data_IF_143324030622
#
_entry.id   IF_143324030622
#
_cell.length_a   1.000
_cell.length_b   1.000
_cell.length_c   1.000
_cell.angle_alpha   90.00
_cell.angle_beta   90.00
_cell.angle_gamma   90.00
#
_symmetry.space_group_name_H-M   'P 1'
#
loop_
_entity.id
_entity.type
_entity.pdbx_description
1 polymer ?
#
# COMPACT_ATOMS: atom_id res chain seq x y z
N UNK A 1 15.27 6.52 4.65
CA UNK A 1 14.74 6.01 3.22
C UNK A 1 13.59 4.84 3.34
N UNK A 2 13.18 5.04 2.35
CA UNK A 2 11.91 4.72 1.98
C UNK A 2 11.59 4.04 0.44
N UNK A 3 11.02 2.21 0.90
CA UNK A 3 10.72 2.34 -0.35
C UNK A 3 8.74 1.96 -0.02
N UNK A 4 8.51 2.01 -1.12
CA UNK A 4 7.16 2.38 -1.32
C UNK A 4 6.59 1.19 -2.45
N UNK A 5 5.78 0.20 -2.25
CA UNK A 5 5.28 -1.13 -3.67
C UNK A 5 3.95 -0.54 -3.60
N UNK A 6 3.54 -0.30 -4.74
CA UNK A 6 2.37 0.00 -4.69
C UNK A 6 1.27 1.53 -4.63
N UNK A 7 0.51 2.39 -4.42
CA UNK A 7 -0.71 1.13 -5.29
C UNK A 7 -0.86 0.50 -7.16
N UNK A 8 -1.07 -0.60 -7.40
CA UNK A 8 -1.16 -0.87 -8.79
C UNK A 8 -2.31 -2.17 -8.57
N UNK A 9 -2.30 -2.89 -10.32
CA UNK A 9 -2.79 -4.04 -10.10
C UNK A 9 -1.83 -5.15 -9.45
N UNK A 10 -2.44 -5.52 -9.26
CA UNK A 10 -1.67 -7.04 -8.06
C UNK A 10 -0.61 -7.77 -8.91
N UNK A 11 -1.41 -8.09 -10.32
CA UNK A 11 -0.52 -9.26 -10.66
C UNK A 11 0.05 -8.89 -12.18
N UNK A 12 -1.15 -7.44 -12.90
CA UNK A 12 0.24 -7.43 -13.79
C UNK A 12 1.16 -5.63 -13.42
N UNK A 13 0.73 -5.13 -12.48
CA UNK A 13 1.78 -4.32 -11.98
C UNK A 13 2.61 -4.40 -10.84
N UNK A 14 2.29 -4.95 -9.62
CA UNK A 14 2.97 -5.27 -8.15
C UNK A 14 4.03 -6.36 -8.69
N UNK A 15 3.34 -7.83 -8.58
CA UNK A 15 4.12 -9.24 -8.56
C UNK A 15 5.03 -9.24 -9.98
N UNK A 16 4.42 -8.60 -11.33
CA UNK A 16 5.22 -8.87 -12.09
C UNK A 16 6.33 -8.02 -12.36
N UNK A 17 6.31 -7.09 -11.50
CA UNK A 17 7.72 -6.25 -11.38
C UNK A 17 8.40 -7.07 -10.13
N UNK A 18 7.86 -7.61 -9.01
CA UNK A 18 8.78 -8.11 -8.16
C UNK A 18 8.96 -9.66 -8.09
N UNK A 19 8.65 -10.28 -9.60
CA UNK A 19 9.45 -11.43 -9.96
C UNK A 19 10.40 -11.20 -10.82
N UNK A 20 11.02 -9.74 -11.04
CA UNK A 20 12.62 -9.81 -11.01
C UNK A 20 13.60 -10.34 -9.92
N UNK A 21 14.06 -10.94 -10.22
CA UNK A 21 14.74 -11.58 -8.63
C UNK A 21 15.84 -10.86 -8.12
N UNK A 22 16.75 -9.91 -8.16
CA UNK A 22 17.45 -9.19 -7.74
C UNK A 22 17.03 -8.22 -7.54
N UNK A 23 15.83 -7.95 -8.05
CA UNK A 23 14.47 -6.71 -7.47
C UNK A 23 14.10 -7.08 -6.02
N UNK A 24 13.56 -8.30 -5.15
CA UNK A 24 13.30 -8.89 -4.33
C UNK A 24 14.11 -8.95 -3.48
N UNK A 25 15.77 -9.36 -3.76
CA UNK A 25 16.65 -9.73 -3.15
C UNK A 25 17.52 -8.16 -2.82
N UNK A 26 17.50 -6.92 -3.44
CA UNK A 26 17.55 -5.62 -3.28
C UNK A 26 16.59 -4.98 -2.20
N UNK A 27 15.67 -5.34 -2.53
CA UNK A 27 14.50 -5.02 -1.78
C UNK A 27 14.62 -5.76 0.15
N UNK A 28 15.25 -6.73 0.04
CA UNK A 28 15.03 -7.18 1.17
C UNK A 28 16.60 -6.94 1.86
N UNK A 29 17.41 -6.69 1.49
CA UNK A 29 19.11 -6.63 2.13
C UNK A 29 18.87 -4.89 2.19
N UNK A 30 17.86 -4.45 2.03
CA UNK A 30 18.12 -2.86 1.77
C UNK A 30 17.12 -2.46 3.49
N UNK A 31 17.72 -1.31 4.06
CA UNK A 31 17.96 -1.04 5.27
C UNK A 31 17.11 -0.10 5.35
N UNK A 32 16.16 0.32 3.91
CA UNK A 32 14.80 1.27 3.95
C UNK A 32 13.27 0.64 4.34
N UNK A 33 12.66 1.63 5.23
CA UNK A 33 11.42 1.11 5.36
C UNK A 33 10.70 1.12 4.48
N UNK A 34 9.75 -0.37 4.49
CA UNK A 34 9.41 -1.32 3.13
C UNK A 34 8.09 -0.41 3.37
N UNK A 35 6.83 0.25 2.84
CA UNK A 35 5.25 0.46 2.87
C UNK A 35 4.68 -0.43 1.50
N UNK A 36 3.65 -1.27 1.97
CA UNK A 36 2.69 -1.56 0.70
C UNK A 36 1.59 -0.74 0.91
N UNK A 37 0.98 0.10 -0.19
CA UNK A 37 -0.21 0.55 -0.03
C UNK A 37 -0.99 -0.48 -1.21
N UNK A 38 -2.16 -0.63 0.01
CA UNK A 38 -2.88 -1.44 -0.37
C UNK A 38 -3.85 -1.10 -1.58
N UNK A 39 -4.62 -1.84 -2.43
CA UNK A 39 -5.97 -1.12 -3.18
C UNK A 39 -6.73 -0.95 -2.62
N UNK A 40 -7.81 0.13 -2.70
CA UNK A 40 -9.26 0.45 -1.67
C UNK A 40 -10.05 0.07 -2.44
N UNK A 41 -10.00 -0.84 -3.99
CA UNK A 41 -11.41 -1.78 -4.58
C UNK A 41 -10.32 -3.05 -5.43
N UNK A 42 -11.51 -4.16 -5.28
CA UNK A 42 -11.13 -5.01 -6.63
C UNK A 42 -11.39 -5.03 -7.31
N UNK A 43 -10.41 -5.28 -8.39
CA UNK A 43 -10.36 -5.78 -9.75
C UNK A 43 -11.18 -6.47 -10.29
N UNK A 44 -12.02 -6.53 -10.97
CA UNK A 44 -12.71 -7.44 -11.79
C UNK A 44 -11.86 -8.51 -12.67
N UNK A 45 -12.35 -9.72 -12.43
CA UNK A 45 -11.34 -10.76 -12.92
C UNK A 45 -10.20 -11.12 -12.57
N UNK A 46 -9.18 -10.05 -11.60
CA UNK A 46 -8.05 -10.19 -11.23
C UNK A 46 -8.41 -10.68 -9.44
N UNK A 47 -8.96 -10.12 -8.72
CA UNK A 47 -9.25 -9.90 -7.72
C UNK A 47 -10.34 -9.85 -6.90
N UNK A 48 -11.28 -10.17 -7.29
CA UNK A 48 -12.58 -10.26 -6.96
C UNK A 48 -12.44 -11.00 -5.66
N UNK A 49 -13.39 -10.60 -4.51
CA UNK A 49 -13.15 -10.53 -3.52
C UNK A 49 -12.00 -10.84 -2.69
N UNK A 50 -11.07 -10.21 -3.04
CA UNK A 50 -9.88 -10.06 -2.10
C UNK A 50 -9.72 -9.22 -0.98
N UNK A 51 -9.27 -9.26 0.00
CA UNK A 51 -8.97 -8.11 1.34
C UNK A 51 -7.90 -8.26 1.46
N UNK A 52 -7.29 -7.18 2.22
CA UNK A 52 -5.98 -7.04 2.03
C UNK A 52 -4.49 -7.76 2.56
N UNK A 53 -5.22 -8.85 3.36
CA UNK A 53 -4.31 -9.66 3.61
C UNK A 53 -4.33 -10.86 1.93
N UNK A 54 -5.27 -11.07 1.38
CA UNK A 54 -5.28 -11.89 0.14
C UNK A 54 -3.94 -11.40 -0.54
N UNK A 55 -4.33 -10.01 -0.86
CA UNK A 55 -3.14 -9.40 -1.48
C UNK A 55 -1.73 -9.79 -1.27
N UNK A 56 -1.16 -9.77 -0.04
CA UNK A 56 -0.32 -9.88 0.96
C UNK A 56 0.27 -11.34 0.45
N UNK A 57 -0.71 -12.71 0.95
CA UNK A 57 -0.10 -13.66 0.43
C UNK A 57 -0.07 -14.13 -1.06
N UNK A 58 -0.44 -13.43 -1.63
CA UNK A 58 -0.44 -13.46 -3.23
C UNK A 58 1.15 -12.80 -3.23
N UNK A 59 1.58 -12.00 -2.70
CA UNK A 59 2.96 -11.40 -3.00
C UNK A 59 3.79 -12.10 -2.08
N UNK A 60 3.63 -12.88 -1.48
CA UNK A 60 4.19 -13.53 -0.72
C UNK A 60 4.92 -14.84 -1.54
N UNK A 61 3.31 -15.73 -1.59
CA UNK A 61 3.56 -16.54 -2.47
C UNK A 61 4.51 -16.58 -3.61
N UNK A 62 4.40 -15.12 -4.38
CA UNK A 62 5.40 -15.00 -5.55
C UNK A 62 6.53 -14.49 -5.29
N UNK A 63 6.67 -14.07 -4.31
CA UNK A 63 8.41 -13.10 -3.31
C UNK A 63 9.36 -14.63 -2.82
N UNK A 64 8.09 -15.33 -2.21
CA UNK A 64 8.79 -16.42 -0.87
C UNK A 64 9.42 -15.60 0.14
N UNK A 65 8.96 -14.07 0.63
CA UNK A 65 9.53 -13.62 1.55
C UNK A 65 8.05 -12.82 1.96
N UNK A 66 8.05 -12.14 3.08
CA UNK A 66 7.01 -11.07 3.72
C UNK A 66 8.68 -9.99 3.80
N UNK A 67 8.10 -8.95 2.84
CA UNK A 67 8.76 -7.90 2.31
C UNK A 67 8.70 -6.59 3.22
N UNK A 68 7.18 -6.25 3.42
CA UNK A 68 6.72 -4.76 4.12
C UNK A 68 6.69 -4.99 5.66
N UNK A 69 7.39 -3.75 5.78
CA UNK A 69 7.40 -3.03 7.38
C UNK A 69 5.98 -2.76 7.78
N UNK A 70 5.19 -2.13 7.15
CA UNK A 70 3.77 -1.61 7.07
C UNK A 70 2.92 -1.52 5.71
N UNK A 71 1.88 -1.50 5.78
CA UNK A 71 0.41 -2.04 4.39
C UNK A 71 -0.01 -0.39 5.31
N UNK A 72 -0.10 -0.19 4.25
CA UNK A 72 -1.13 1.54 4.19
C UNK A 72 -2.66 0.91 3.58
N UNK A 73 -3.55 0.68 4.52
CA UNK A 73 -5.40 0.11 3.73
C UNK A 73 -6.02 1.44 4.13
N UNK A 74 -7.00 1.54 3.27
CA UNK A 74 -8.09 2.01 3.22
C UNK A 74 -9.42 2.22 4.33
N UNK A 75 -9.87 3.30 4.56
CA UNK A 75 -10.43 2.58 6.09
C UNK A 75 -11.95 3.56 5.52
N UNK A 76 -12.19 4.32 4.53
CA UNK A 76 -13.09 5.01 4.08
C UNK A 76 -14.04 4.11 2.71
N UNK A 77 -15.02 3.29 3.29
CA UNK A 77 -16.09 2.73 2.16
C UNK A 77 -17.71 3.15 2.20
N UNK A 78 -17.33 4.61 2.13
CA UNK A 78 -18.75 5.08 1.50
C UNK A 78 -18.11 5.75 0.11
N UNK A 79 -19.39 5.55 -0.81
CA UNK A 79 -19.41 5.80 -2.66
C UNK A 79 -19.76 4.56 -3.03
N UNK A 80 -20.55 4.83 -4.60
CA UNK A 80 -20.76 3.90 -5.32
C UNK A 80 -19.70 3.24 -6.06
N UNK A 81 -19.14 1.83 -5.74
CA UNK A 81 -18.54 0.95 -6.74
C UNK A 81 -19.16 0.79 -7.76
N UNK A 82 -18.26 0.28 -9.03
CA UNK A 82 -19.13 -0.05 -10.22
C UNK A 82 -19.39 -1.58 -9.79
N UNK A 83 -20.06 -1.82 -10.83
CA UNK A 83 -20.94 -3.48 -10.62
C UNK A 83 -19.47 -4.48 -11.00
N UNK A 84 -19.56 -5.11 -9.89
CA UNK A 84 -18.98 -6.48 -9.82
C UNK A 84 -17.12 -5.53 -9.12
N UNK A 85 -17.46 -4.65 -8.51
CA UNK A 85 -16.19 -4.34 -7.66
C UNK A 85 -16.47 -4.17 -6.60
N UNK A 86 -15.87 -4.48 -5.44
CA UNK A 86 -16.13 -4.50 -4.03
C UNK A 86 -14.72 -3.67 -3.09
N UNK A 87 -14.91 -3.19 -1.92
CA UNK A 87 -13.64 -2.52 -1.46
C UNK A 87 -13.16 -3.19 -1.00
N UNK A 88 -11.64 -3.30 -0.55
CA UNK A 88 -10.57 -4.26 -0.20
C UNK A 88 -10.57 -3.70 1.37
N UNK A 89 -10.47 -4.47 2.52
CA UNK A 89 -10.63 -4.46 3.32
C UNK A 89 -9.71 -5.19 4.00
N UNK A 90 -9.46 -4.72 5.63
CA UNK A 90 -8.22 -5.59 6.06
C UNK A 90 -9.11 -6.15 7.16
N UNK A 91 -9.09 -7.56 6.94
CA UNK A 91 -9.31 -8.55 8.24
C UNK A 91 -9.51 -8.49 9.61
N UNK A 92 -10.58 -8.32 10.56
CA UNK A 92 -10.15 -8.33 11.69
C UNK A 92 -9.50 -9.48 12.14
N UNK A 93 -8.58 -8.98 13.33
CA UNK A 93 -8.14 -10.05 14.02
C UNK A 93 -6.27 -10.72 13.40
N UNK A 94 -6.34 -9.97 12.08
CA UNK A 94 -5.23 -10.72 11.14
C UNK A 94 -3.75 -9.56 12.24
N UNK A 95 -2.90 -10.33 12.58
CA UNK A 95 -1.69 -9.83 13.46
C UNK A 95 -0.66 -9.95 12.33
N UNK A 96 -0.26 -10.60 11.11
CA UNK A 96 0.68 -10.97 10.04
C UNK A 96 1.04 -9.87 10.01
N UNK A 97 0.86 -8.73 9.72
CA UNK A 97 1.18 -7.44 9.54
C UNK A 97 0.75 -6.75 10.48
N UNK A 98 1.78 -5.41 10.39
CA UNK A 98 1.51 -3.98 10.51
C UNK A 98 0.56 -2.98 9.87
N UNK A 99 -0.55 -3.11 10.23
CA UNK A 99 -1.77 -1.91 9.57
C UNK A 99 -1.39 -0.42 9.72
N UNK A 100 -1.71 0.26 8.96
CA UNK A 100 -2.11 1.74 9.28
C UNK A 100 -3.11 1.99 7.82
N UNK A 101 -4.08 2.53 8.62
CA UNK A 101 -5.95 2.38 7.83
C UNK A 101 -5.91 4.29 7.73
N UNK A 102 -6.23 4.63 6.70
CA UNK A 102 -6.45 6.02 6.45
C UNK A 102 -7.63 6.23 5.11
N UNK A 103 -8.28 7.29 5.18
CA UNK A 103 -9.20 7.72 3.83
C UNK A 103 -7.91 7.78 2.85
N UNK A 104 -7.93 6.81 1.81
CA UNK A 104 -7.23 6.93 0.94
C UNK A 104 -7.62 7.28 -0.92
N UNK A 105 -9.15 7.51 -0.57
CA UNK A 105 -10.22 7.33 -1.76
C UNK A 105 -10.25 8.70 -2.68
N UNK A 106 -10.49 8.55 -3.61
CA UNK A 106 -10.83 9.52 -4.67
C UNK A 106 -12.65 9.91 -4.54
N UNK A 107 -12.54 11.35 -3.98
CA UNK A 107 -13.98 11.61 -4.01
C UNK A 107 -15.21 11.12 -4.92
N UNK A 108 -14.73 11.54 -6.10
CA UNK A 108 -15.19 11.87 -7.35
C UNK A 108 -15.39 10.30 -8.05
N UNK A 109 -14.13 9.45 -7.46
CA UNK A 109 -14.04 8.16 -8.30
C UNK A 109 -13.88 6.91 -7.21
N UNK A 110 -14.89 6.31 -6.05
CA UNK A 110 -14.30 6.05 -4.86
C UNK A 110 -13.37 4.57 -4.95
N UNK A 111 -13.68 4.01 -6.40
CA UNK A 111 -12.57 2.99 -7.00
C UNK A 111 -11.07 3.27 -6.88
N UNK A 112 -10.89 4.23 -7.03
CA UNK A 112 -9.54 4.82 -7.19
C UNK A 112 -8.67 5.60 -5.62
N UNK A 113 -7.49 5.70 -5.92
CA UNK A 113 -6.49 6.33 -4.75
C UNK A 113 -6.91 7.76 -4.82
N UNK A 114 -6.73 8.45 -4.23
CA UNK A 114 -6.56 10.01 -4.37
C UNK A 114 -4.58 9.79 -4.19
N UNK A 115 -3.98 10.06 -4.83
CA UNK A 115 -2.56 10.74 -5.10
C UNK A 115 -1.88 11.51 -3.70
N UNK A 116 -2.99 12.88 -3.70
CA UNK A 116 -2.44 13.65 -2.13
C UNK A 116 -2.53 13.06 -0.97
N UNK A 117 -3.95 12.20 -1.02
CA UNK A 117 -3.88 11.56 0.78
C UNK A 117 -2.83 10.29 0.50
N UNK A 118 -3.02 9.70 -0.58
CA UNK A 118 -1.67 8.67 -0.05
C UNK A 118 -0.27 9.53 0.03
N UNK A 119 0.14 10.56 -0.53
CA UNK A 119 1.64 10.72 0.01
C UNK A 119 1.49 11.90 1.02
N UNK A 120 0.65 12.43 1.57
CA UNK A 120 0.63 12.55 2.76
C UNK A 120 0.93 11.63 3.91
N UNK A 121 0.19 10.52 3.76
CA UNK A 121 -0.39 9.46 4.52
C UNK A 121 1.32 9.13 5.02
N UNK A 122 1.88 8.05 3.26
CA UNK A 122 3.27 7.85 3.47
C UNK A 122 4.07 9.01 4.18
N UNK A 123 4.24 10.44 3.72
CA UNK A 123 5.04 11.20 4.60
C UNK A 123 5.29 11.33 5.75
N UNK A 124 3.86 11.69 6.60
CA UNK A 124 3.98 11.26 8.49
C UNK A 124 4.07 10.29 8.81
N UNK A 125 4.07 9.40 8.03
CA UNK A 125 3.98 7.69 9.06
C UNK A 125 5.50 7.29 8.96
N UNK A 126 6.21 8.43 7.23
CA UNK A 126 7.75 8.20 7.48
C UNK A 126 8.74 8.96 8.38
N UNK A 127 7.53 10.20 8.77
CA UNK A 127 8.30 11.28 9.88
C UNK A 127 8.45 11.08 10.89
N UNK A 128 7.06 10.59 11.58
CA UNK A 128 6.90 9.99 12.88
C UNK A 128 7.74 8.83 13.05
N UNK A 129 8.49 7.80 12.13
CA UNK A 129 9.18 6.80 12.42
C UNK A 129 10.92 6.95 12.51
N UNK A 130 11.14 8.34 11.84
CA UNK A 130 12.09 8.25 11.56
C UNK A 130 12.98 10.04 12.36
N UNK A 131 11.37 10.60 12.56
CA UNK A 131 11.99 11.86 13.09
C UNK A 131 12.07 12.67 12.01
N UNK A 132 12.10 14.14 12.35
CA UNK A 132 12.81 15.29 11.80
C UNK A 132 14.38 14.71 11.39
N UNK A 133 14.24 15.24 10.15
CA UNK A 133 15.54 14.90 9.13
C UNK A 133 16.45 15.91 10.04
N UNK A 134 17.30 15.46 11.02
CA UNK A 134 18.22 16.69 11.85
C UNK A 134 18.59 17.87 10.34
N UNK A 135 18.07 18.73 10.22
CA UNK A 135 19.29 19.27 8.88
C UNK A 135 18.12 20.32 7.87
N UNK A 136 16.94 20.23 7.63
CA UNK A 136 15.95 20.35 7.28
C UNK A 136 15.53 21.38 7.70
N UNK A 137 15.58 23.33 7.27
CA UNK A 137 14.93 23.78 7.49
C UNK A 137 13.60 23.75 7.58
N UNK A 138 12.73 24.08 7.94
CA UNK A 138 11.52 24.06 7.19
C UNK A 138 11.37 24.54 5.77
N UNK A 139 10.44 24.47 5.53
CA UNK A 139 10.27 25.00 3.61
C UNK A 139 9.17 25.82 4.09
N UNK A 140 10.17 27.77 3.93
CA UNK A 140 8.85 28.64 4.05
C UNK A 140 8.42 28.64 3.11
N UNK A 141 6.80 28.49 3.33
CA UNK A 141 5.80 28.87 2.54
C UNK A 141 5.64 30.03 2.11
N UNK A 142 6.22 30.11 1.03
CA UNK A 142 5.80 31.15 -0.18
C UNK A 142 3.92 31.47 -0.12
#
# INVERSE_FOLDING_TARGET
DLIIVGPGSLYTSIIANLLVPDLVDAIKASRAYKFFICNVATQRGETDGYSCEDHLKNIEKHTGARLFDLVVANNRFDGQLPDGVDWVQVKQGDRHYQYYQADLVDTENPWRHDSAKIARTVLDLYMERTGPLSGREPISSI
#
